data_IF_726231721991
#
_entry.id   IF_726231721991
#
_cell.length_a   1.000
_cell.length_b   1.000
_cell.length_c   1.000
_cell.angle_alpha   90.00
_cell.angle_beta   90.00
_cell.angle_gamma   90.00
#
_symmetry.space_group_name_H-M   'P 1'
#
loop_
_entity.id
_entity.type
_entity.pdbx_description
1 polymer ?
#
# COMPACT_ATOMS: atom_id res chain seq x y z
N UNK A 1 -3.61 21.38 -2.84
CA UNK A 1 -1.81 21.13 -3.35
C UNK A 1 -1.92 19.56 -3.61
N UNK A 2 -1.59 18.61 -4.98
CA UNK A 2 -1.49 17.44 -5.03
C UNK A 2 0.19 17.44 -4.74
N UNK A 3 0.61 16.78 -3.81
CA UNK A 3 2.15 17.01 -3.65
C UNK A 3 2.16 15.36 -3.42
N UNK A 4 2.72 14.60 -4.83
CA UNK A 4 2.79 13.00 -4.73
C UNK A 4 3.92 12.69 -5.59
N UNK A 5 5.22 12.86 -4.92
CA UNK A 5 6.23 12.63 -5.76
C UNK A 5 6.83 11.13 -4.92
N UNK A 6 7.33 10.15 -5.95
CA UNK A 6 7.87 8.89 -5.48
C UNK A 6 8.85 9.12 -4.04
N UNK A 7 9.64 10.21 -3.76
CA UNK A 7 10.66 10.75 -2.75
C UNK A 7 9.39 10.41 -1.42
N UNK A 8 8.14 11.15 -1.66
CA UNK A 8 7.12 11.25 -0.45
C UNK A 8 6.54 10.13 0.29
N UNK A 9 6.47 8.83 -0.53
CA UNK A 9 5.72 7.61 -0.10
C UNK A 9 7.06 6.49 0.11
N UNK A 10 8.03 7.22 0.16
CA UNK A 10 9.51 5.91 0.44
C UNK A 10 9.02 5.87 1.81
N UNK A 11 9.40 4.62 2.34
CA UNK A 11 9.48 4.31 3.96
C UNK A 11 8.57 3.09 3.86
N UNK A 12 8.89 2.90 5.16
CA UNK A 12 7.77 1.70 6.03
C UNK A 12 6.63 2.04 6.42
N UNK A 13 5.45 1.45 5.98
CA UNK A 13 4.47 1.58 6.57
C UNK A 13 3.42 0.15 6.69
N UNK A 14 3.05 0.69 8.54
CA UNK A 14 2.41 -0.52 8.45
C UNK A 14 1.06 -0.35 7.98
N UNK A 15 0.54 -1.32 7.25
CA UNK A 15 -0.90 -1.37 7.41
C UNK A 15 -2.08 -1.77 8.15
N UNK A 16 -2.44 -0.97 9.22
CA UNK A 16 -2.92 -1.26 10.54
C UNK A 16 -4.60 -2.16 10.07
N UNK A 17 -5.13 -1.29 9.03
CA UNK A 17 -6.45 -1.76 8.86
C UNK A 17 -7.05 -1.33 7.26
N UNK A 18 -8.21 -1.94 6.55
CA UNK A 18 -8.87 -1.62 5.40
C UNK A 18 -10.27 -1.42 6.30
N UNK A 19 -11.20 -0.45 4.98
CA UNK A 19 -12.51 -0.34 5.43
C UNK A 19 -12.73 -0.47 3.57
N UNK A 20 -13.81 -1.02 3.52
CA UNK A 20 -14.42 -1.04 2.04
C UNK A 20 -15.59 0.43 1.59
N UNK A 21 -15.68 1.09 2.58
CA UNK A 21 -16.17 2.13 2.50
C UNK A 21 -15.60 3.13 3.48
N UNK A 22 -16.17 4.24 4.36
CA UNK A 22 -15.71 5.32 5.38
C UNK A 22 -16.54 4.94 6.56
N UNK A 23 -17.59 4.27 5.85
CA UNK A 23 -18.49 4.07 7.10
C UNK A 23 -18.61 2.44 7.43
N UNK A 24 -18.02 1.42 6.90
CA UNK A 24 -18.20 0.64 7.18
C UNK A 24 -17.33 -0.08 8.77
N UNK A 25 -17.43 -1.52 9.31
CA UNK A 25 -16.21 -1.47 10.19
C UNK A 25 -14.61 -1.87 9.75
N UNK A 26 -13.93 -2.08 10.37
CA UNK A 26 -12.49 -1.98 10.13
C UNK A 26 -12.11 -3.24 10.04
N UNK A 27 -11.33 -4.26 9.26
CA UNK A 27 -10.35 -5.20 8.98
C UNK A 27 -9.38 -4.98 9.26
N UNK A 28 -8.38 -5.17 10.37
CA UNK A 28 -7.23 -4.85 11.06
C UNK A 28 -6.08 -6.29 9.90
N UNK A 29 -5.56 -5.75 9.39
CA UNK A 29 -4.39 -6.47 8.64
C UNK A 29 -2.50 -6.75 9.27
N UNK A 30 -2.46 -5.43 10.07
CA UNK A 30 -1.16 -6.32 10.28
C UNK A 30 0.09 -6.31 9.44
N UNK A 31 -0.09 -5.74 7.92
CA UNK A 31 1.28 -5.99 7.21
C UNK A 31 2.18 -4.56 6.63
N UNK A 32 3.55 -5.12 7.24
CA UNK A 32 4.12 -3.61 6.54
C UNK A 32 4.72 -3.51 5.57
N UNK A 33 4.45 -2.42 4.75
CA UNK A 33 4.34 -2.34 3.02
C UNK A 33 6.18 -1.04 3.20
N UNK A 34 6.85 -1.54 2.49
CA UNK A 34 8.73 -0.87 2.61
C UNK A 34 8.50 -0.56 1.18
N UNK A 35 8.53 0.52 1.04
CA UNK A 35 8.91 1.52 -0.48
C UNK A 35 10.06 2.29 -0.65
N UNK A 36 11.00 1.39 -1.17
CA UNK A 36 12.40 1.55 -1.21
C UNK A 36 12.90 1.66 -2.82
N UNK A 37 13.64 2.25 -2.72
CA UNK A 37 14.15 2.13 -4.54
C UNK A 37 13.76 2.06 -5.68
N UNK A 38 12.26 2.58 -5.68
CA UNK A 38 11.17 1.94 -6.96
C UNK A 38 10.78 0.20 -6.59
N UNK A 39 10.75 0.09 -5.36
CA UNK A 39 10.43 -1.49 -5.42
C UNK A 39 9.44 -1.44 -3.60
N UNK A 40 8.22 -2.42 -4.08
CA UNK A 40 7.70 -2.33 -2.88
C UNK A 40 7.91 -4.16 -2.81
N UNK A 41 8.08 -3.91 -1.03
CA UNK A 41 8.03 -5.11 -0.26
C UNK A 41 7.05 -5.27 0.74
N UNK A 42 6.23 -5.87 0.54
CA UNK A 42 5.23 -6.41 1.75
C UNK A 42 5.87 -7.48 2.93
N UNK A 43 6.15 -7.31 4.28
CA UNK A 43 6.16 -7.86 5.25
C UNK A 43 5.09 -7.93 6.09
N UNK A 44 5.51 -9.06 6.92
CA UNK A 44 4.83 -10.03 7.92
C UNK A 44 3.20 -10.30 7.65
N UNK A 45 3.19 -11.08 6.20
CA UNK A 45 1.90 -10.98 5.67
C UNK A 45 1.84 -12.62 6.09
N UNK A 46 0.52 -12.24 6.61
CA UNK A 46 -0.19 -13.86 7.39
C UNK A 46 -0.71 -14.65 6.68
N UNK A 47 -0.50 -15.49 7.25
CA UNK A 47 -0.68 -17.43 6.54
C UNK A 47 -1.70 -17.93 7.75
N UNK A 48 -2.43 -18.87 7.06
CA UNK A 48 -3.47 -19.50 7.47
C UNK A 48 -2.67 -20.68 7.90
N UNK A 49 -1.39 -20.98 7.93
CA UNK A 49 -1.19 -22.40 8.47
C UNK A 49 0.80 -21.51 7.99
N UNK A 50 1.24 -21.69 9.18
CA UNK A 50 2.62 -21.22 8.87
C UNK A 50 3.24 -20.31 9.64
N UNK A 51 4.42 -19.51 9.24
CA UNK A 51 4.44 -18.20 9.76
C UNK A 51 4.65 -17.03 8.97
N UNK A 52 4.64 -16.14 9.21
CA UNK A 52 4.15 -15.17 8.60
C UNK A 52 5.15 -14.91 7.55
N UNK A 53 5.08 -14.37 6.20
CA UNK A 53 6.42 -14.21 5.21
C UNK A 53 6.48 -12.91 4.29
N UNK A 54 7.35 -12.88 3.70
CA UNK A 54 7.66 -11.63 3.28
C UNK A 54 7.29 -11.59 1.47
N UNK A 55 6.80 -10.91 0.60
CA UNK A 55 6.26 -10.98 -0.69
C UNK A 55 8.27 -11.10 -1.23
N UNK A 56 8.11 -11.33 -2.44
CA UNK A 56 9.19 -10.75 -3.50
C UNK A 56 9.44 -9.30 -3.53
N UNK A 57 10.08 -8.44 -3.77
CA UNK A 57 10.09 -6.83 -4.06
C UNK A 57 9.35 -7.16 -5.66
N UNK A 58 8.33 -5.87 -5.69
CA UNK A 58 7.43 -5.50 -7.19
C UNK A 58 7.76 -4.12 -7.29
N UNK A 59 7.97 -3.81 -8.96
CA UNK A 59 8.29 -2.45 -8.91
C UNK A 59 7.05 -1.50 -8.25
N UNK A 60 6.79 -0.40 -7.75
CA UNK A 60 5.70 0.54 -7.89
C UNK A 60 6.90 1.85 -9.08
N UNK A 61 5.31 2.73 -9.09
CA UNK A 61 5.62 4.05 -9.49
C UNK A 61 4.69 4.69 -9.02
N UNK A 62 4.85 6.51 -9.04
CA UNK A 62 3.80 7.20 -8.76
C UNK A 62 3.23 8.36 -9.82
N UNK A 63 2.14 8.27 -10.31
CA UNK A 63 1.85 8.49 -11.61
C UNK A 63 0.66 9.86 -11.39
N UNK A 64 0.46 10.86 -11.73
CA UNK A 64 -0.61 11.80 -11.13
C UNK A 64 -1.40 11.49 -9.83
N UNK A 65 -0.45 11.33 -9.01
CA UNK A 65 -1.33 11.08 -7.35
C UNK A 65 -1.79 9.47 -7.14
N UNK A 66 -1.35 8.55 -8.30
CA UNK A 66 -2.05 7.05 -7.88
C UNK A 66 -0.64 6.45 -7.91
N UNK A 67 -0.71 5.62 -6.74
CA UNK A 67 0.32 4.19 -6.35
C UNK A 67 -0.06 3.18 -7.56
N UNK A 68 1.00 3.22 -8.53
CA UNK A 68 1.04 1.74 -9.36
C UNK A 68 2.06 0.96 -8.93
N UNK A 69 1.38 -0.60 -8.61
CA UNK A 69 1.95 -1.28 -8.06
C UNK A 69 2.39 -2.74 -8.85
N UNK A 70 3.16 -2.91 -9.56
CA UNK A 70 3.56 -4.33 -10.10
C UNK A 70 2.87 -5.44 -9.72
N UNK A 71 1.54 -6.52 -10.36
CA UNK A 71 1.40 -7.60 -10.08
C UNK A 71 2.55 -9.00 -9.96
N UNK A 72 2.97 -9.88 -8.99
CA UNK A 72 3.83 -10.58 -9.37
C UNK A 72 3.57 -11.26 -10.21
N UNK A 73 4.34 -12.29 -11.13
CA UNK A 73 4.24 -12.94 -12.04
C UNK A 73 3.44 -12.50 -13.44
N UNK A 74 2.82 -10.54 -13.13
CA UNK A 74 2.50 -10.35 -14.05
C UNK A 74 3.30 -9.42 -14.95
N UNK A 75 3.61 -9.12 -15.79
CA UNK A 75 4.63 -8.44 -16.72
C UNK A 75 3.52 -7.30 -17.63
N UNK A 76 3.62 -5.99 -17.14
CA UNK A 76 3.29 -5.02 -17.34
C UNK A 76 1.03 -4.85 -16.79
N UNK A 77 1.19 -5.68 -15.62
CA UNK A 77 -0.12 -5.62 -15.03
C UNK A 77 0.02 -4.73 -13.65
N UNK A 78 -0.52 -4.20 -13.59
CA UNK A 78 -0.03 -3.03 -11.78
C UNK A 78 -2.17 -3.01 -11.26
N UNK A 79 -1.64 -3.39 -9.90
CA UNK A 79 -2.52 -2.55 -9.26
C UNK A 79 -2.67 -0.91 -9.09
N UNK A 80 -3.67 -0.15 -9.05
CA UNK A 80 -3.62 1.52 -8.79
C UNK A 80 -4.44 1.88 -7.49
N UNK A 81 -3.69 2.73 -6.63
CA UNK A 81 -4.17 3.40 -5.71
C UNK A 81 -3.80 4.76 -5.35
N UNK A 82 -4.90 5.33 -5.56
CA UNK A 82 -5.78 6.63 -5.34
C UNK A 82 -4.79 7.27 -3.98
N UNK A 83 -3.87 7.70 -3.75
CA UNK A 83 -3.41 8.59 -2.54
C UNK A 83 -4.22 9.79 -2.00
N UNK A 84 -5.35 8.95 -1.04
CA UNK A 84 -6.27 10.20 -0.27
C UNK A 84 -5.18 11.22 0.63
N UNK A 85 -4.90 10.66 1.29
CA UNK A 85 -4.09 11.37 2.18
C UNK A 85 -2.74 11.20 2.66
N UNK A 86 -1.87 11.91 2.67
CA UNK A 86 -0.15 11.83 3.34
C UNK A 86 -0.16 12.78 3.86
N UNK A 87 0.50 12.47 5.43
CA UNK A 87 1.08 13.18 6.25
C UNK A 87 2.69 12.67 6.52
N UNK A 88 3.61 13.28 7.42
CA UNK A 88 4.66 12.20 7.92
C UNK A 88 4.83 10.80 8.66
N UNK A 89 3.25 10.93 8.90
CA UNK A 89 3.19 9.44 10.25
C UNK A 89 1.97 8.73 9.46
N UNK A 90 1.04 9.29 8.48
CA UNK A 90 0.05 8.47 8.20
C UNK A 90 0.05 8.49 6.66
N UNK A 91 -0.40 7.63 6.28
CA UNK A 91 -1.16 7.35 4.13
C UNK A 91 -2.92 6.83 4.25
N UNK A 92 -3.33 7.42 3.42
CA UNK A 92 -4.93 6.80 3.39
C UNK A 92 -4.77 5.85 1.94
N UNK A 93 -4.91 4.96 1.18
CA UNK A 93 -4.77 5.14 0.10
C UNK A 93 -6.41 4.65 -0.42
N UNK A 94 -6.68 4.47 -1.35
CA UNK A 94 -7.85 4.22 -2.03
C UNK A 94 -7.76 3.69 -3.10
N UNK A 95 -8.16 1.77 -3.31
CA UNK A 95 -8.17 1.06 -4.56
C UNK A 95 -9.35 1.61 -5.28
N UNK A 96 -9.64 2.10 -6.67
CA UNK A 96 -10.59 2.57 -7.42
C UNK A 96 -11.17 1.86 -7.95
N UNK A 97 -10.98 0.46 -8.01
CA UNK A 97 -11.77 -0.87 -8.57
C UNK A 97 -12.81 -1.54 -7.49
N UNK A 98 -12.54 -1.42 -6.58
CA UNK A 98 -13.49 -2.14 -5.29
C UNK A 98 -13.81 -0.80 -4.11
N UNK A 99 -13.33 0.30 -4.52
CA UNK A 99 -13.67 1.27 -3.54
C UNK A 99 -13.06 1.39 -1.73
N UNK A 100 -12.05 0.64 -1.09
CA UNK A 100 -11.64 -0.09 -0.62
C UNK A 100 -10.49 1.25 0.23
N UNK A 101 -10.31 0.72 0.98
CA UNK A 101 -9.15 2.05 1.64
C UNK A 101 -8.64 1.48 2.48
N UNK A 102 -6.96 1.73 2.40
CA UNK A 102 -5.84 1.11 3.10
C UNK A 102 -5.66 2.42 4.05
N UNK A 103 -5.28 2.00 5.58
CA UNK A 103 -4.86 3.18 6.41
C UNK A 103 -3.45 2.34 6.95
N UNK A 104 -2.57 3.36 6.75
CA UNK A 104 -1.28 3.07 7.21
C UNK A 104 -0.60 3.99 8.19
N UNK A 105 -0.01 3.38 8.88
CA UNK A 105 0.62 4.82 9.36
C UNK A 105 2.35 4.42 9.39
N UNK A 106 3.10 5.35 9.64
CA UNK A 106 4.83 4.96 9.55
C UNK A 106 5.71 4.17 10.42
N UNK A 107 6.29 3.42 10.09
CA UNK A 107 6.78 2.20 11.06
C UNK A 107 8.93 3.15 11.42
#
# INVERSE_FOLDING_TARGET
MVVGSEQEVEGSWLLEYTKKSPQEGKKEMGITWVLKDHKLTQKDIPQSRGNPYDSAPVDYTIENGNLKVGVPGRVGKFDEYSLVEKTDTTMVLKDPKFGTYFYFTKK
#
